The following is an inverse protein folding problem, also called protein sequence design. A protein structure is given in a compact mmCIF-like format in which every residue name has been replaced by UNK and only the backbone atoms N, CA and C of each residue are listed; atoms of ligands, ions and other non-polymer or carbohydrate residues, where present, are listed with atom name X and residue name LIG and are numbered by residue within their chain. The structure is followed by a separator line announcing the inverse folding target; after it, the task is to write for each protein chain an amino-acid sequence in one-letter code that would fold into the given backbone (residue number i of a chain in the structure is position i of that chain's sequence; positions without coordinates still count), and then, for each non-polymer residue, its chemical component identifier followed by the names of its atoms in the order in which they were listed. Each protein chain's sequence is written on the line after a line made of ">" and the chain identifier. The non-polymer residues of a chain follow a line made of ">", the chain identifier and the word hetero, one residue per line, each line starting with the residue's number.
data_IF_772984280363
#
_entry.id   IF_772984280363
#
_cell.length_a   1.000
_cell.length_b   1.000
_cell.length_c   1.000
_cell.angle_alpha   90.00
_cell.angle_beta   90.00
_cell.angle_gamma   90.00
#
_symmetry.space_group_name_H-M   'P 1'
#
loop_
_entity.id
_entity.type
_entity.pdbx_description
1 polymer ?
#
# COMPACT_ATOMS: atom_id res chain seq x y z
N UNK A 1 -18.17 3.07 -26.54
CA UNK A 1 -18.69 5.07 -26.62
C UNK A 1 -17.96 5.20 -24.97
N UNK A 2 -16.51 5.86 -24.74
CA UNK A 2 -16.58 6.52 -23.62
C UNK A 2 -17.14 7.60 -23.62
N UNK A 3 -18.48 7.87 -22.60
CA UNK A 3 -19.08 8.55 -22.09
C UNK A 3 -17.79 9.35 -21.17
N UNK A 4 -17.81 10.71 -21.41
CA UNK A 4 -17.13 11.65 -21.32
C UNK A 4 -17.71 12.40 -19.97
N UNK A 5 -16.85 12.21 -18.88
CA UNK A 5 -17.30 13.12 -17.78
C UNK A 5 -17.12 14.51 -17.51
N UNK A 6 -17.75 15.08 -17.72
CA UNK A 6 -17.66 17.01 -16.96
C UNK A 6 -17.81 16.86 -15.75
N UNK A 7 -16.93 18.00 -15.57
CA UNK A 7 -17.87 18.54 -14.06
C UNK A 7 -18.26 20.27 -14.22
N UNK A 8 -19.06 20.61 -14.63
CA UNK A 8 -19.63 21.92 -14.39
C UNK A 8 -19.81 22.59 -13.23
N UNK A 9 -18.84 24.11 -13.07
CA UNK A 9 -18.34 24.43 -11.92
C UNK A 9 -19.29 26.24 -12.16
N UNK A 10 -20.26 26.70 -11.76
CA UNK A 10 -20.62 28.03 -11.83
C UNK A 10 -20.49 28.86 -10.56
N UNK A 11 -19.42 29.42 -10.07
CA UNK A 11 -18.68 30.31 -9.14
C UNK A 11 -19.98 32.05 -8.78
N UNK A 12 -19.10 32.08 -7.98
CA UNK A 12 -19.81 33.47 -7.87
C UNK A 12 -20.24 33.53 -6.50
N UNK A 13 -20.32 32.26 -5.91
CA UNK A 13 -21.18 32.40 -4.27
C UNK A 13 -20.53 32.36 -3.19
N UNK A 14 -20.31 33.37 -2.44
CA UNK A 14 -19.94 33.19 -1.09
C UNK A 14 -20.23 31.85 -0.45
N UNK A 15 -19.39 30.64 -0.10
CA UNK A 15 -19.36 29.72 0.61
C UNK A 15 -19.43 30.35 1.92
N UNK A 16 -20.43 29.28 3.04
CA UNK A 16 -20.28 29.77 3.79
C UNK A 16 -20.89 28.38 4.66
N UNK A 17 -19.98 27.87 6.23
CA UNK A 17 -20.51 26.90 6.47
C UNK A 17 -18.98 25.87 6.87
N UNK A 18 -19.20 24.87 7.68
CA UNK A 18 -18.62 24.06 8.12
C UNK A 18 -18.69 22.96 7.29
N UNK A 19 -17.27 22.14 7.14
CA UNK A 19 -16.99 20.57 6.26
C UNK A 19 -15.74 19.94 7.14
N UNK A 20 -16.27 18.48 7.78
CA UNK A 20 -15.47 17.84 8.29
C UNK A 20 -14.55 17.03 6.97
N UNK A 21 -13.03 17.40 7.57
CA UNK A 21 -12.25 16.56 6.56
C UNK A 21 -12.04 15.07 7.18
N UNK A 22 -12.34 14.39 5.62
CA UNK A 22 -11.91 13.17 5.58
C UNK A 22 -10.37 12.79 5.93
N UNK A 23 -10.32 11.60 5.97
CA UNK A 23 -8.72 11.00 6.18
C UNK A 23 -7.88 11.26 4.98
N UNK A 24 -6.77 11.22 4.87
CA UNK A 24 -5.82 11.30 4.23
C UNK A 24 -5.24 10.13 2.92
N UNK A 25 -5.26 10.59 1.82
CA UNK A 25 -5.08 8.94 1.26
C UNK A 25 -3.69 8.23 1.83
N UNK A 26 -2.61 9.28 1.66
CA UNK A 26 -1.12 8.74 1.75
C UNK A 26 -1.11 8.34 3.15
N UNK A 27 -1.54 8.58 3.90
CA UNK A 27 -1.72 8.39 5.54
C UNK A 27 -2.31 7.06 5.55
N UNK A 28 -3.51 6.78 5.50
CA UNK A 28 -4.31 5.38 5.51
C UNK A 28 -3.20 4.52 5.03
N UNK A 29 -2.88 4.93 3.73
CA UNK A 29 -2.62 3.38 2.78
C UNK A 29 -1.02 2.63 3.60
N UNK A 30 -0.62 3.72 4.18
CA UNK A 30 0.70 3.28 4.99
C UNK A 30 0.02 2.65 6.45
N UNK A 31 -0.62 3.19 7.10
CA UNK A 31 -1.58 2.62 8.04
C UNK A 31 -2.05 0.94 8.00
N UNK A 32 -2.69 1.34 6.51
CA UNK A 32 -3.32 -0.39 6.24
C UNK A 32 -2.14 -1.73 6.30
N UNK A 33 -0.78 -1.08 5.91
CA UNK A 33 0.48 -1.62 5.86
C UNK A 33 0.81 -2.24 7.32
N UNK A 34 0.72 -1.30 8.32
CA UNK A 34 1.70 -1.63 9.71
C UNK A 34 0.87 -2.82 10.09
N UNK A 35 -0.26 -3.92 9.66
CA UNK A 35 -0.85 -5.06 10.39
C UNK A 35 -0.11 -5.69 9.63
N UNK A 36 0.68 -5.94 8.60
CA UNK A 36 2.09 -7.07 7.72
C UNK A 36 2.96 -7.39 8.73
N UNK A 37 3.43 -6.29 9.83
CA UNK A 37 4.44 -6.20 10.66
C UNK A 37 4.18 -7.18 11.70
N UNK A 38 3.23 -7.48 12.36
CA UNK A 38 2.76 -8.17 13.40
C UNK A 38 1.22 -8.81 12.90
N UNK A 39 1.18 -9.87 13.94
CA UNK A 39 -0.46 -10.45 14.27
C UNK A 39 -1.09 -9.56 15.07
N UNK A 40 -2.53 -9.52 14.81
CA UNK A 40 -3.03 -9.29 15.58
C UNK A 40 -4.71 -8.51 14.82
N UNK A 41 -5.52 -7.84 15.90
CA UNK A 41 -6.71 -7.12 15.21
C UNK A 41 -6.48 -5.38 15.51
N UNK A 42 -6.38 -4.86 13.88
CA UNK A 42 -5.91 -3.26 14.17
C UNK A 42 -7.23 -2.92 13.97
N UNK A 43 -7.42 -1.43 14.61
CA UNK A 43 -8.26 -0.85 13.64
C UNK A 43 -7.83 0.85 12.80
N UNK A 44 -8.61 1.13 12.18
CA UNK A 44 -8.22 2.39 11.68
C UNK A 44 -9.49 3.08 11.62
N UNK A 45 -9.46 4.32 12.18
CA UNK A 45 -10.81 5.09 11.91
C UNK A 45 -10.34 6.22 10.66
N UNK A 46 -11.53 7.10 10.62
CA UNK A 46 -11.37 8.11 9.47
C UNK A 46 -10.89 7.98 8.12
N UNK A 47 -11.27 6.39 7.73
CA UNK A 47 -10.81 6.06 6.34
C UNK A 47 -11.68 6.69 5.09
N UNK A 48 -10.91 7.47 4.62
CA UNK A 48 -11.64 8.06 3.56
C UNK A 48 -12.14 6.41 2.13
N UNK A 49 -13.26 6.94 1.59
CA UNK A 49 -14.10 6.43 0.92
C UNK A 49 -13.29 6.59 -0.86
N UNK A 50 -12.43 5.66 -1.50
CA UNK A 50 -11.50 5.90 -1.94
C UNK A 50 -11.10 4.79 -2.78
N UNK A 51 -11.03 4.64 -3.87
CA UNK A 51 -10.49 3.43 -4.92
C UNK A 51 -9.29 2.89 -4.52
N UNK A 52 -8.14 3.61 -4.00
CA UNK A 52 -7.01 3.36 -3.02
C UNK A 52 -6.88 1.86 -1.88
N UNK A 53 -7.78 2.95 -1.29
CA UNK A 53 -8.51 1.05 0.26
C UNK A 53 -8.38 0.26 -0.45
N UNK A 54 -9.68 0.17 -1.39
CA UNK A 54 -10.15 -0.81 -1.55
C UNK A 54 -9.40 -1.73 -2.14
N UNK A 55 -8.16 -1.42 -3.05
CA UNK A 55 -7.09 -1.82 -3.99
C UNK A 55 -5.71 -2.12 -2.85
N UNK A 56 -5.90 -1.69 -1.94
CA UNK A 56 -4.92 -2.48 -0.67
C UNK A 56 -5.53 -3.26 -0.15
N UNK A 57 -6.91 -2.84 -0.35
CA UNK A 57 -7.56 -4.60 0.88
C UNK A 57 -7.20 -5.68 0.01
N UNK A 58 -7.68 -5.50 -1.56
CA UNK A 58 -7.17 -6.66 -2.15
C UNK A 58 -5.75 -7.36 -1.81
N UNK A 59 -4.72 -6.02 -1.98
CA UNK A 59 -3.49 -6.56 -1.80
C UNK A 59 -2.90 -7.27 -0.35
N UNK A 60 -3.96 -6.74 0.74
CA UNK A 60 -3.99 -7.57 1.88
C UNK A 60 -4.17 -8.56 2.18
N UNK A 61 -5.93 -8.75 1.29
CA UNK A 61 -6.12 -10.15 1.00
C UNK A 61 -5.46 -11.35 0.52
N UNK A 62 -4.55 -10.94 -0.61
CA UNK A 62 -3.75 -11.93 -1.05
C UNK A 62 -2.41 -12.57 -0.29
N UNK A 63 -2.12 -11.36 0.66
CA UNK A 63 -1.52 -11.69 1.57
C UNK A 63 -2.14 -12.58 2.46
N UNK A 64 -2.99 -13.02 2.97
CA UNK A 64 -4.12 -13.40 3.94
C UNK A 64 -4.26 -12.59 5.09
N UNK A 65 -4.07 -11.56 4.56
CA UNK A 65 -4.68 -10.84 6.26
C UNK A 65 -6.19 -9.68 5.56
N UNK A 66 -7.23 -10.34 6.27
CA UNK A 66 -8.39 -10.17 6.04
C UNK A 66 -9.00 -8.79 6.70
N UNK A 67 -9.69 -7.64 5.45
CA UNK A 67 -10.19 -6.46 6.31
C UNK A 67 -11.37 -6.23 5.84
N UNK A 68 -12.10 -5.31 6.87
CA UNK A 68 -13.48 -4.74 6.75
C UNK A 68 -13.78 -3.73 6.72
N UNK A 69 -14.07 -2.69 5.77
CA UNK A 69 -14.48 -1.16 6.31
C UNK A 69 -16.28 -1.39 6.32
N UNK A 70 -16.37 -0.91 7.56
CA UNK A 70 -17.79 -0.32 7.86
C UNK A 70 -17.81 1.36 8.17
N UNK A 71 -18.41 1.92 7.20
CA UNK A 71 -18.47 3.55 7.06
C UNK A 71 -17.31 3.99 6.62
N UNK A 72 -16.40 4.61 7.85
CA UNK A 72 -15.05 5.03 7.58
C UNK A 72 -14.23 4.37 8.82
N UNK A 73 -14.42 2.85 9.42
CA UNK A 73 -13.66 2.56 10.33
C UNK A 73 -13.13 0.97 9.51
N UNK A 74 -11.90 0.81 9.62
CA UNK A 74 -11.09 -0.13 8.90
C UNK A 74 -11.06 -1.28 10.01
N UNK A 75 -11.26 -2.45 10.00
CA UNK A 75 -11.05 -3.53 10.92
C UNK A 75 -10.20 -4.34 9.76
N UNK A 76 -8.48 -4.89 10.88
CA UNK A 76 -7.77 -5.09 9.98
C UNK A 76 -7.81 -6.66 10.76
N UNK A 77 -8.13 -7.76 10.22
CA UNK A 77 -6.91 -8.92 11.26
C UNK A 77 -5.85 -9.66 10.25
N UNK A 78 -5.00 -9.58 11.07
CA UNK A 78 -3.60 -10.03 11.07
C UNK A 78 -3.34 -11.71 11.28
N UNK A 79 -2.66 -12.48 10.35
CA UNK A 79 -3.31 -13.64 11.12
C UNK A 79 -1.67 -14.01 11.35
N UNK A 80 -0.99 -15.16 12.44
CA UNK A 80 0.46 -15.53 12.88
C UNK A 80 0.91 -15.78 11.33
N UNK A 81 0.57 -16.49 10.12
CA UNK A 81 0.71 -16.80 9.16
C UNK A 81 0.51 -16.28 7.97
N UNK A 82 1.00 -15.69 7.30
CA UNK A 82 0.58 -14.56 5.96
C UNK A 82 1.51 -14.68 4.85
N UNK A 83 1.07 -14.78 3.47
CA UNK A 83 1.81 -14.63 2.20
C UNK A 83 3.32 -13.99 1.84
N UNK A 84 4.12 -14.06 1.44
CA UNK A 84 5.10 -13.28 0.84
C UNK A 84 4.96 -12.69 -0.49
N UNK A 85 3.84 -13.02 -0.86
CA UNK A 85 3.59 -13.16 -2.66
C UNK A 85 2.46 -12.02 -2.86
N UNK A 86 2.74 -11.09 -3.66
CA UNK A 86 1.75 -10.22 -3.77
C UNK A 86 1.82 -10.30 -5.61
N UNK A 87 0.79 -10.97 -6.17
CA UNK A 87 0.62 -11.13 -7.48
C UNK A 87 0.48 -10.09 -8.18
N UNK A 88 0.75 -9.95 -9.11
CA UNK A 88 0.38 -8.61 -10.65
C UNK A 88 -0.83 -8.47 -10.74
N UNK A 89 -1.42 -9.09 -10.77
CA UNK A 89 -3.47 -8.72 -10.79
C UNK A 89 -3.76 -8.15 -9.93
N UNK A 90 -2.97 -7.93 -8.76
CA UNK A 90 -3.09 -6.84 -7.43
C UNK A 90 -2.59 -5.66 -7.07
N UNK A 91 -1.21 -5.87 -7.99
CA UNK A 91 -0.28 -4.71 -7.88
C UNK A 91 -0.28 -3.63 -8.85
N UNK A 92 -0.93 -4.62 -10.24
CA UNK A 92 -0.74 -3.13 -10.95
C UNK A 92 -2.19 -2.15 -10.61
N UNK A 93 -2.48 -2.64 -9.71
CA UNK A 93 -3.75 -1.75 -9.75
C UNK A 93 -3.96 -0.83 -9.26
N UNK A 94 -2.37 -0.37 -8.17
CA UNK A 94 -2.14 0.78 -7.47
C UNK A 94 -0.93 0.48 -7.51
N UNK A 95 -0.03 1.67 -7.73
CA UNK A 95 1.56 1.93 -7.72
C UNK A 95 1.67 1.89 -6.26
N UNK A 96 0.91 2.45 -5.05
CA UNK A 96 1.54 2.09 -4.11
C UNK A 96 1.77 0.85 -3.44
N UNK A 97 1.41 -0.32 -4.43
CA UNK A 97 1.25 -1.48 -3.66
C UNK A 97 3.08 -1.94 -3.26
N UNK A 98 3.75 -1.18 -3.68
CA UNK A 98 4.95 -1.30 -3.62
C UNK A 98 5.44 -1.31 -1.91
N UNK A 99 4.54 -0.67 -0.89
CA UNK A 99 4.80 -0.37 0.06
C UNK A 99 5.12 -1.48 1.02
N UNK A 100 4.51 -2.42 0.72
CA UNK A 100 4.18 -3.95 1.39
C UNK A 100 5.16 -4.43 1.54
N UNK A 101 6.34 -4.39 0.75
CA UNK A 101 8.12 -4.78 0.31
C UNK A 101 8.36 -4.42 1.78
N UNK A 102 8.76 -3.52 2.21
CA UNK A 102 9.45 -3.19 3.87
C UNK A 102 8.63 -3.92 4.69
N UNK A 103 7.25 -4.19 5.33
CA UNK A 103 7.14 -4.95 6.38
C UNK A 103 7.12 -6.57 6.04
N UNK A 104 7.09 -6.87 4.68
CA UNK A 104 6.70 -8.51 4.43
C UNK A 104 8.47 -8.87 4.67
N UNK A 105 10.06 -8.03 4.36
CA UNK A 105 10.55 -8.59 4.45
C UNK A 105 11.14 -8.39 6.29
N UNK A 106 10.66 -7.01 6.81
CA UNK A 106 10.98 -7.00 8.40
C UNK A 106 10.04 -8.41 8.72
N UNK A 107 9.28 -8.99 8.53
CA UNK A 107 8.63 -9.85 9.27
C UNK A 107 8.53 -11.05 8.81
N UNK A 108 8.84 -11.87 7.72
CA UNK A 108 8.90 -13.00 6.64
C UNK A 108 10.45 -12.95 6.25
N UNK A 109 11.25 -11.98 6.05
CA UNK A 109 12.44 -12.10 5.62
C UNK A 109 12.38 -12.02 4.05
N UNK A 110 11.24 -12.12 3.40
CA UNK A 110 11.01 -12.77 2.02
C UNK A 110 10.10 -11.66 2.03
N UNK A 111 10.24 -11.47 0.44
CA UNK A 111 8.98 -10.54 -0.10
C UNK A 111 8.97 -10.80 -1.67
N UNK A 112 7.89 -11.21 -2.31
CA UNK A 112 7.52 -11.41 -3.70
C UNK A 112 6.62 -10.41 -4.46
N UNK A 113 6.61 -9.21 -5.05
CA UNK A 113 6.20 -8.58 -5.36
C UNK A 113 6.57 -8.15 -6.99
N UNK A 114 4.80 -8.26 -7.94
CA UNK A 114 5.02 -7.91 -9.11
C UNK A 114 5.37 -6.34 -9.54
N UNK A 115 5.91 -6.31 -10.32
CA UNK A 115 6.58 -4.52 -10.10
C UNK A 115 5.33 -4.11 -10.75
N UNK A 116 5.09 -2.95 -9.78
CA UNK A 116 4.01 -1.94 -9.44
C UNK A 116 3.57 -1.46 -11.10
N UNK A 117 2.32 -1.13 -11.94
CA UNK A 117 1.97 -1.05 -12.50
C UNK A 117 1.46 0.69 -12.15
N UNK A 118 0.42 1.50 -12.71
CA UNK A 118 -0.17 2.31 -12.00
C UNK A 118 -0.19 3.44 -13.27
N UNK A 119 -0.32 4.86 -13.06
CA UNK A 119 -0.81 5.91 -13.58
C UNK A 119 0.15 6.40 -14.84
N UNK A 120 -0.10 6.90 -15.68
CA UNK A 120 1.19 7.16 -16.80
C UNK A 120 1.31 8.35 -16.52
N UNK A 121 1.85 9.24 -15.22
CA UNK A 121 1.67 10.74 -14.84
C UNK A 121 3.74 10.78 -14.43
N UNK A 122 4.08 10.32 -15.57
CA UNK A 122 5.77 9.83 -16.06
C UNK A 122 6.58 8.92 -14.93
N UNK A 123 7.72 9.00 -14.56
CA UNK A 123 8.20 7.85 -13.83
C UNK A 123 8.62 8.17 -12.75
N UNK A 124 8.51 7.18 -11.99
CA UNK A 124 8.04 7.19 -10.35
C UNK A 124 8.84 5.99 -10.17
N UNK A 125 10.43 6.31 -10.24
CA UNK A 125 11.48 4.77 -9.59
C UNK A 125 10.97 3.99 -8.48
N UNK A 126 11.00 2.51 -8.62
CA UNK A 126 10.17 2.36 -7.17
C UNK A 126 12.45 1.92 -6.61
N UNK A 127 13.41 3.01 -7.29
CA UNK A 127 14.52 2.37 -7.04
C UNK A 127 14.89 2.97 -5.94
N UNK A 128 14.73 3.93 -4.96
CA UNK A 128 14.83 4.55 -3.73
C UNK A 128 14.79 3.62 -2.55
N UNK A 129 12.86 2.65 -2.95
CA UNK A 129 12.71 1.89 -1.48
C UNK A 129 14.02 0.67 -1.84
N UNK A 130 14.40 0.36 -3.09
CA UNK A 130 15.20 -0.58 -3.23
C UNK A 130 16.61 -0.78 -2.41
N UNK A 131 17.03 0.63 -2.78
CA UNK A 131 18.57 0.59 -2.10
C UNK A 131 18.55 1.00 -0.78
N UNK A 132 17.56 2.06 -0.56
CA UNK A 132 17.46 1.85 1.30
C UNK A 132 17.06 0.25 1.93
N UNK A 133 16.18 -0.69 1.29
CA UNK A 133 16.13 -1.76 2.37
C UNK A 133 17.37 -2.69 1.61
N UNK A 134 18.23 -2.33 0.66
CA UNK A 134 19.61 -3.01 0.23
C UNK A 134 20.67 -2.34 1.33
N UNK A 135 20.92 -1.10 1.53
CA UNK A 135 21.52 -0.36 3.17
C UNK A 135 21.04 -1.46 4.28
N UNK A 136 20.12 -1.66 4.57
CA UNK A 136 19.39 -2.27 5.33
C UNK A 136 19.66 -3.83 5.42
N UNK A 137 20.59 -4.42 4.41
CA UNK A 137 20.87 -6.14 4.69
C UNK A 137 20.05 -6.65 3.39
N UNK A 138 18.62 -6.05 2.67
CA UNK A 138 18.19 -6.82 1.90
C UNK A 138 18.89 -7.30 0.63
N UNK A 139 18.56 -8.05 0.42
CA UNK A 139 18.94 -8.60 -1.26
C UNK A 139 17.88 -8.53 -2.16
N UNK A 140 17.92 -8.11 -3.39
CA UNK A 140 16.66 -8.25 -4.67
C UNK A 140 17.53 -8.79 -5.53
N UNK A 141 16.51 -9.33 -6.27
CA UNK A 141 16.52 -10.02 -7.61
C UNK A 141 15.31 -9.71 -8.37
N UNK A 142 15.24 -9.51 -9.82
CA UNK A 142 13.99 -9.38 -10.52
C UNK A 142 13.97 -10.48 -11.68
N UNK A 143 13.31 -11.03 -11.46
CA UNK A 143 13.02 -12.13 -12.06
C UNK A 143 11.01 -12.25 -12.52
N UNK A 144 11.60 -12.05 -14.41
CA UNK A 144 10.46 -12.04 -14.91
C UNK A 144 8.90 -11.03 -15.04
N UNK A 145 9.56 -9.87 -14.38
CA UNK A 145 8.81 -9.06 -13.88
C UNK A 145 8.29 -8.91 -12.57
N UNK A 146 8.97 -9.77 -11.61
CA UNK A 146 8.70 -10.06 -10.15
C UNK A 146 10.00 -9.66 -9.36
N UNK A 147 9.99 -8.40 -8.08
CA UNK A 147 10.81 -8.18 -7.67
C UNK A 147 10.48 -9.25 -6.39
N UNK A 148 12.01 -9.91 -5.70
CA UNK A 148 11.95 -10.93 -5.28
C UNK A 148 12.80 -10.33 -4.32
N UNK A 149 12.67 -10.10 -3.26
CA UNK A 149 13.55 -9.26 -1.86
C UNK A 149 13.91 -10.78 -0.78
N UNK A 150 14.88 -10.41 0.01
CA UNK A 150 15.70 -11.56 0.35
C UNK A 150 16.25 -10.84 1.63
N UNK A 151 16.26 -11.12 2.97
CA UNK A 151 17.15 -11.01 3.95
C UNK A 151 16.86 -12.00 5.37
N UNK A 152 18.11 -12.04 6.11
CA UNK A 152 18.18 -12.76 7.30
C UNK A 152 17.83 -11.68 8.82
N UNK A 153 17.64 -10.46 8.21
CA UNK A 153 17.05 -9.29 8.91
C UNK A 153 17.39 -8.13 8.68
N UNK A 154 16.61 -6.88 8.90
CA UNK A 154 16.84 -5.84 8.60
C UNK A 154 17.68 -4.74 9.49
N UNK A 155 18.94 -4.48 9.05
CA UNK A 155 19.70 -3.53 9.85
C UNK A 155 18.82 -1.82 9.84
N UNK A 156 19.27 -1.49 11.32
CA UNK A 156 19.18 -0.23 11.39
C UNK A 156 19.96 1.02 10.57
N UNK A 157 19.48 1.66 9.65
CA UNK A 157 19.94 2.91 8.64
C UNK A 157 20.97 3.76 9.76
N UNK A 158 20.68 3.66 11.37
CA UNK A 158 21.16 4.58 12.53
C UNK A 158 22.57 4.78 12.33
N UNK A 159 23.60 3.71 11.64
CA UNK A 159 25.08 3.24 11.43
C UNK A 159 25.75 3.23 10.43
N UNK A 160 25.07 3.94 9.36
CA UNK A 160 25.18 3.75 7.81
C UNK A 160 25.67 5.36 7.26
#
# INVERSE_FOLDING_TARGET
>A
MLVEKSIQIIGGKKLTGTIEVSGAKNAVLKQMILPILSEGVYKIENVPNIADVYYMQEVLDVLGITSKLDDRTLEINSPSDISVEAPYEVVQKMRASIIVLGPLLARKGEAKIAFPGGDQLGPRPVKMHIEALEKMGAKFELDHGVLIGKTDGLLSLIHI
#
